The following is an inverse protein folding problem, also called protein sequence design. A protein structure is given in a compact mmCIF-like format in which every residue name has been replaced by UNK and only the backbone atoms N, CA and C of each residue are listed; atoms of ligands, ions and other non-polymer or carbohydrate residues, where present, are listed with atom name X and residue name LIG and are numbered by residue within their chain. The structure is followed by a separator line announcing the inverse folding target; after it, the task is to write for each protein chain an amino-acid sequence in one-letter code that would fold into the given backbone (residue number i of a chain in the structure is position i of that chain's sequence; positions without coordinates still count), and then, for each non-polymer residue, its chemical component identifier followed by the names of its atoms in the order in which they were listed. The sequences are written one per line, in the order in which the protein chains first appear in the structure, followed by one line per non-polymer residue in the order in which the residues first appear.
data_IF_216971131154
#
_entry.id   IF_216971131154
#
_cell.length_a   1.000
_cell.length_b   1.000
_cell.length_c   1.000
_cell.angle_alpha   90.00
_cell.angle_beta   90.00
_cell.angle_gamma   90.00
#
_symmetry.space_group_name_H-M   'P 1'
#
loop_
_entity.id
_entity.type
_entity.pdbx_description
1 polymer ?
#
# COMPACT_ATOMS: atom_id res chain seq x y z
N UNK A 1 55.64 30.53 16.66
CA UNK A 1 54.61 29.96 17.22
C UNK A 1 54.09 31.65 17.91
N UNK A 2 52.36 31.73 18.35
CA UNK A 2 51.47 30.80 17.16
C UNK A 2 50.44 31.40 16.19
N UNK A 3 49.82 31.13 14.75
CA UNK A 3 48.80 31.69 13.96
C UNK A 3 47.85 31.36 15.23
N UNK A 4 46.42 32.65 14.84
CA UNK A 4 45.45 32.73 15.25
C UNK A 4 44.75 32.37 14.08
N UNK A 5 44.20 31.44 13.60
CA UNK A 5 43.46 30.87 12.74
C UNK A 5 41.96 31.47 12.96
N UNK A 6 41.28 32.48 12.95
CA UNK A 6 39.76 33.31 12.64
C UNK A 6 38.72 31.68 12.43
N UNK A 7 37.90 31.27 13.47
CA UNK A 7 36.51 30.47 12.82
C UNK A 7 35.94 31.09 13.10
N UNK A 8 35.30 31.15 11.49
CA UNK A 8 34.07 31.65 10.78
C UNK A 8 32.99 30.67 11.45
N UNK A 9 32.15 31.11 12.26
CA UNK A 9 30.69 31.12 12.71
C UNK A 9 29.39 30.98 11.45
N UNK A 10 29.32 30.56 10.66
CA UNK A 10 27.90 30.90 9.89
C UNK A 10 26.60 30.82 10.58
N UNK A 11 25.99 31.93 11.09
CA UNK A 11 25.07 31.64 11.80
C UNK A 11 23.45 31.06 10.43
N UNK A 12 22.51 30.03 10.80
CA UNK A 12 22.00 29.42 9.76
C UNK A 12 20.77 30.69 9.49
N UNK A 13 20.44 31.04 8.64
CA UNK A 13 19.37 31.73 8.57
C UNK A 13 17.75 30.95 8.78
N UNK A 14 17.03 32.13 9.47
CA UNK A 14 16.22 31.56 10.43
C UNK A 14 14.46 31.81 10.03
N UNK A 15 14.92 32.29 8.31
CA UNK A 15 13.56 31.99 7.46
C UNK A 15 13.10 30.56 6.95
N UNK A 16 13.20 29.59 7.70
CA UNK A 16 12.79 28.86 6.83
C UNK A 16 11.31 28.62 6.28
N UNK A 17 11.01 28.79 4.97
CA UNK A 17 9.68 28.82 4.20
C UNK A 17 9.19 27.42 3.82
N UNK A 18 8.46 27.72 4.87
CA UNK A 18 7.41 26.58 4.88
C UNK A 18 6.28 26.43 3.69
N UNK A 19 6.59 25.66 2.60
CA UNK A 19 6.01 25.31 1.56
C UNK A 19 4.93 24.23 2.35
N UNK A 20 3.27 24.29 2.86
CA UNK A 20 2.20 23.62 2.82
C UNK A 20 1.71 23.51 1.43
N UNK A 21 1.92 21.73 1.36
CA UNK A 21 1.43 21.67 0.07
C UNK A 21 -0.34 21.38 0.72
N UNK A 22 -1.04 22.00 -0.55
CA UNK A 22 -2.37 22.04 -0.22
C UNK A 22 -2.45 20.31 0.68
N UNK A 23 -3.58 19.82 1.54
CA UNK A 23 -3.51 18.78 1.96
C UNK A 23 -4.59 18.42 1.19
N UNK A 24 -4.49 17.35 -0.10
CA UNK A 24 -4.80 16.56 -1.00
C UNK A 24 -5.74 15.84 0.41
N UNK A 25 -7.54 16.63 0.46
CA UNK A 25 -8.29 15.95 1.24
C UNK A 25 -7.99 13.96 1.31
N UNK A 26 -7.64 13.68 1.93
CA UNK A 26 -7.62 11.90 2.05
C UNK A 26 -8.78 11.56 1.95
N UNK A 27 -8.84 10.84 0.67
CA UNK A 27 -9.97 10.90 -0.05
C UNK A 27 -11.14 9.65 0.61
N UNK A 28 -12.19 10.13 0.85
CA UNK A 28 -12.68 9.21 1.65
C UNK A 28 -13.32 8.02 0.99
N UNK A 29 -13.73 6.95 0.98
CA UNK A 29 -14.27 6.05 0.10
C UNK A 29 -15.26 5.98 0.07
N UNK A 30 -15.84 6.31 -1.02
CA UNK A 30 -17.28 6.66 -1.73
C UNK A 30 -18.17 5.53 -0.67
N UNK A 31 -19.22 5.83 -0.12
CA UNK A 31 -20.28 4.86 0.53
C UNK A 31 -20.41 3.39 0.16
N UNK A 32 -21.07 4.16 -1.90
CA UNK A 32 -21.58 3.03 -2.51
C UNK A 32 -20.80 1.84 -2.53
N UNK A 33 -19.33 1.64 -2.38
CA UNK A 33 -18.18 0.86 -1.85
C UNK A 33 -18.27 0.30 -0.82
N UNK A 34 -18.32 0.92 0.37
CA UNK A 34 -18.65 0.54 1.60
C UNK A 34 -19.82 -0.11 2.22
N UNK A 35 -21.24 0.48 1.40
CA UNK A 35 -22.32 -0.25 1.53
C UNK A 35 -22.77 -1.43 0.98
N UNK A 36 -21.83 -1.85 0.15
CA UNK A 36 -22.08 -2.68 -1.23
C UNK A 36 -22.26 -4.16 -0.36
N UNK A 37 -23.84 -4.74 -0.08
CA UNK A 37 -23.87 -5.96 0.44
C UNK A 37 -23.26 -7.29 -0.35
N UNK A 38 -22.85 -7.18 -1.54
CA UNK A 38 -22.41 -8.71 -2.29
C UNK A 38 -20.66 -8.23 -2.41
N UNK A 39 -20.07 -7.14 -1.68
CA UNK A 39 -18.58 -7.20 -1.72
C UNK A 39 -18.51 -7.23 -0.63
N UNK A 40 -19.18 -6.90 0.64
CA UNK A 40 -18.96 -7.13 2.20
C UNK A 40 -18.71 -8.64 2.70
N UNK A 41 -20.10 -9.27 1.85
CA UNK A 41 -20.10 -10.55 1.69
C UNK A 41 -18.85 -11.83 1.32
N UNK A 42 -18.61 -10.75 0.30
CA UNK A 42 -17.25 -11.76 -0.13
C UNK A 42 -15.69 -11.71 0.70
N UNK A 43 -15.70 -10.23 1.32
CA UNK A 43 -14.98 -9.86 1.97
C UNK A 43 -14.84 -10.67 3.59
N UNK A 44 -16.42 -11.10 3.83
CA UNK A 44 -16.28 -11.92 5.53
C UNK A 44 -16.26 -13.38 4.77
N UNK A 45 -15.68 -13.86 3.79
CA UNK A 45 -15.20 -15.24 4.21
C UNK A 45 -13.64 -15.06 3.92
N UNK A 46 -12.64 -13.82 4.02
CA UNK A 46 -11.42 -13.63 4.50
C UNK A 46 -11.46 -13.67 5.62
N UNK A 47 -10.42 -14.00 6.74
CA UNK A 47 -10.12 -14.16 7.70
C UNK A 47 -10.25 -13.05 8.42
N UNK A 48 -11.41 -12.89 9.68
CA UNK A 48 -11.53 -11.35 10.22
C UNK A 48 -10.63 -11.07 11.28
N UNK A 49 -9.69 -11.94 11.49
CA UNK A 49 -8.24 -11.26 12.17
C UNK A 49 -7.52 -10.64 11.31
N UNK A 50 -7.86 -10.73 10.10
CA UNK A 50 -6.74 -9.67 9.28
C UNK A 50 -7.62 -8.46 8.88
N UNK A 51 -7.25 -7.39 8.75
CA UNK A 51 -7.40 -6.21 7.64
C UNK A 51 -6.98 -5.98 6.19
N UNK A 52 -7.54 -6.31 5.30
CA UNK A 52 -6.99 -6.36 4.06
C UNK A 52 -7.28 -4.89 3.69
N UNK A 53 -8.35 -4.06 3.64
CA UNK A 53 -8.53 -2.43 3.22
C UNK A 53 -9.22 -3.05 2.23
N UNK A 54 -9.74 -4.02 1.76
CA UNK A 54 -10.20 -4.32 0.18
C UNK A 54 -11.13 -3.19 -0.67
N UNK A 55 -11.84 -2.52 0.35
CA UNK A 55 -12.72 -1.13 -0.24
C UNK A 55 -11.78 -0.35 -0.86
N UNK A 56 -10.27 -0.04 0.16
CA UNK A 56 -9.50 0.87 -0.42
C UNK A 56 -8.78 0.88 -2.00
N UNK A 57 -8.79 -0.37 -1.94
CA UNK A 57 -8.28 -0.92 -3.29
C UNK A 57 -8.83 -0.91 -4.64
N UNK A 58 -10.07 -1.71 -4.68
CA UNK A 58 -11.11 -1.40 -5.54
C UNK A 58 -11.49 -0.11 -5.72
N UNK A 59 -11.50 0.85 -4.81
CA UNK A 59 -12.21 2.81 -4.94
C UNK A 59 -10.64 3.02 -5.79
N UNK A 60 -9.90 2.62 -5.38
CA UNK A 60 -8.33 3.17 -5.85
C UNK A 60 -8.20 3.09 -7.28
N UNK A 61 -8.19 1.80 -7.47
CA UNK A 61 -8.51 0.93 -8.97
C UNK A 61 -9.53 2.14 -9.97
N UNK A 62 -10.88 2.17 -8.94
CA UNK A 62 -11.57 3.10 -10.44
C UNK A 62 -11.59 4.06 -10.61
N UNK A 63 -10.58 4.82 -9.09
CA UNK A 63 -10.54 6.21 -9.61
C UNK A 63 -9.41 6.45 -10.87
N UNK A 64 -8.31 5.68 -10.64
CA UNK A 64 -7.19 5.30 -11.15
C UNK A 64 -7.63 5.24 -13.18
N UNK A 65 -8.92 3.95 -12.97
CA UNK A 65 -9.27 3.72 -14.33
C UNK A 65 -8.12 2.29 -14.65
N UNK A 66 -7.42 1.79 -13.25
CA UNK A 66 -6.30 1.12 -14.02
C UNK A 66 -6.92 -0.40 -14.30
N UNK A 67 -6.22 -0.90 -15.40
CA UNK A 67 -6.50 -2.08 -16.15
C UNK A 67 -6.03 -3.29 -16.04
N UNK A 68 -4.77 -2.76 -15.50
CA UNK A 68 -4.05 -4.22 -14.98
C UNK A 68 -3.17 -4.06 -13.64
N UNK A 69 -3.37 -4.70 -13.02
CA UNK A 69 -3.33 -4.03 -11.35
C UNK A 69 -2.51 -5.57 -10.99
N UNK A 70 -1.51 -5.25 -9.82
CA UNK A 70 -0.90 -6.59 -9.28
C UNK A 70 -1.04 -6.59 -8.08
N UNK A 71 -0.72 -7.67 -7.65
CA UNK A 71 -0.97 -7.86 -6.00
C UNK A 71 0.91 -8.27 -5.35
N UNK A 72 1.28 -7.83 -4.81
CA UNK A 72 2.39 -8.01 -4.42
C UNK A 72 2.35 -8.90 -2.59
N UNK A 73 2.59 -10.06 -2.21
CA UNK A 73 1.61 -10.18 -0.82
C UNK A 73 3.36 -11.07 -0.19
N UNK A 74 3.57 -10.99 1.10
CA UNK A 74 4.48 -12.06 1.67
C UNK A 74 4.02 -13.15 1.96
N UNK A 75 4.97 -14.04 1.96
CA UNK A 75 4.56 -15.58 1.78
C UNK A 75 3.41 -15.74 2.70
N UNK A 76 3.53 -15.72 3.69
CA UNK A 76 2.29 -16.10 4.81
C UNK A 76 1.05 -15.61 4.43
N UNK A 77 1.18 -14.28 3.71
CA UNK A 77 -0.47 -13.84 2.89
C UNK A 77 -0.73 -14.03 1.76
N UNK A 78 -0.17 -14.69 0.65
CA UNK A 78 -0.38 -15.33 -0.60
C UNK A 78 -1.32 -16.39 -0.67
N UNK A 79 -1.58 -17.07 0.52
CA UNK A 79 -3.03 -17.76 0.84
C UNK A 79 -4.00 -17.17 0.07
N UNK A 80 -4.21 -15.78 0.49
CA UNK A 80 -5.34 -14.98 0.10
C UNK A 80 -5.99 -14.27 -0.72
N UNK A 81 -4.23 -13.99 -1.56
CA UNK A 81 -4.18 -13.29 -2.76
C UNK A 81 -5.18 -14.11 -4.01
N UNK A 82 -5.09 -14.94 -4.21
CA UNK A 82 -6.38 -15.78 -4.76
C UNK A 82 -7.62 -15.05 -4.84
N UNK A 83 -8.07 -15.32 -3.27
CA UNK A 83 -9.59 -14.72 -3.31
C UNK A 83 -9.74 -12.98 -3.19
N UNK A 84 -8.63 -12.48 -3.02
CA UNK A 84 -8.98 -10.76 -2.85
C UNK A 84 -9.01 -10.67 -4.59
N UNK A 85 -7.73 -11.39 -5.32
CA UNK A 85 -7.88 -11.26 -6.88
C UNK A 85 -9.44 -11.26 -7.45
N UNK A 86 -9.89 -12.30 -6.77
CA UNK A 86 -11.47 -12.95 -7.74
C UNK A 86 -12.62 -11.86 -6.62
N UNK A 87 -12.36 -11.40 -6.04
CA UNK A 87 -13.19 -9.90 -5.58
C UNK A 87 -12.35 -8.67 -6.62
N UNK A 88 -11.75 -8.18 -6.85
CA UNK A 88 -11.18 -7.01 -7.40
C UNK A 88 -11.44 -7.52 -8.80
N UNK A 89 -11.67 -8.28 -9.60
CA UNK A 89 -12.20 -8.31 -10.56
C UNK A 89 -13.59 -8.53 -10.97
N UNK A 90 -14.12 -9.12 -9.72
CA UNK A 90 -15.80 -9.23 -9.82
C UNK A 90 -16.13 -7.66 -10.03
N UNK A 91 -15.39 -6.71 -8.81
CA UNK A 91 -16.07 -5.45 -8.74
C UNK A 91 -15.72 -4.75 -9.34
N UNK A 92 -14.46 -4.90 -10.36
CA UNK A 92 -13.72 -3.64 -11.25
C UNK A 92 -13.60 -4.38 -12.62
N UNK A 93 -13.03 -3.88 -13.67
CA UNK A 93 -12.91 -4.40 -15.12
C UNK A 93 -11.40 -4.58 -15.02
N UNK A 94 -10.41 -4.46 -13.74
CA UNK A 94 -9.13 -4.67 -14.29
C UNK A 94 -8.66 -6.56 -14.16
N UNK A 95 -7.84 -6.45 -14.92
CA UNK A 95 -7.07 -8.12 -15.09
C UNK A 95 -6.31 -8.23 -13.56
N UNK A 96 -6.27 -8.97 -12.59
CA UNK A 96 -4.93 -8.99 -11.83
C UNK A 96 -4.34 -10.00 -12.16
N UNK A 97 -2.69 -9.88 -11.77
CA UNK A 97 -1.39 -10.35 -11.19
C UNK A 97 -1.51 -10.39 -9.96
N UNK A 98 -0.56 -11.88 -10.09
CA UNK A 98 0.02 -12.30 -8.20
C UNK A 98 1.32 -12.15 -8.89
N UNK A 99 2.38 -11.40 -8.24
CA UNK A 99 3.55 -11.63 -8.15
C UNK A 99 4.05 -12.52 -7.15
N UNK A 100 4.79 -13.11 -7.46
CA UNK A 100 5.20 -14.78 -6.62
C UNK A 100 6.42 -14.25 -6.31
N UNK A 101 6.99 -13.44 -6.19
CA UNK A 101 8.54 -13.26 -5.96
C UNK A 101 8.56 -12.85 -4.38
N UNK A 102 9.75 -13.23 -3.52
CA UNK A 102 9.46 -13.25 -2.29
C UNK A 102 9.66 -12.02 -1.57
N UNK A 103 8.99 -11.27 -1.00
CA UNK A 103 9.18 -10.31 -0.18
C UNK A 103 9.61 -10.99 1.14
N UNK A 104 10.64 -9.73 1.53
CA UNK A 104 11.16 -10.38 3.07
C UNK A 104 10.69 -9.25 3.49
N UNK A 105 10.81 -7.64 3.14
CA UNK A 105 10.40 -6.60 3.91
C UNK A 105 9.93 -5.46 2.82
N UNK A 106 9.86 -4.06 3.60
CA UNK A 106 9.66 -3.22 2.70
C UNK A 106 10.29 -2.77 1.64
N UNK A 107 11.49 -3.04 1.46
CA UNK A 107 12.72 -2.50 0.65
C UNK A 107 12.16 -3.59 -0.72
N UNK A 108 11.32 -4.38 -1.03
CA UNK A 108 11.35 -5.49 -1.89
C UNK A 108 9.89 -5.37 -2.79
N UNK A 109 9.91 -3.84 -2.95
CA UNK A 109 8.49 -3.34 -3.71
C UNK A 109 9.18 -3.98 -5.72
N UNK A 110 8.58 -5.22 -6.08
CA UNK A 110 9.06 -5.19 -7.35
C UNK A 110 8.29 -4.60 -8.45
N UNK A 111 8.28 -3.50 -8.54
CA UNK A 111 8.43 -1.78 -9.92
C UNK A 111 8.98 -3.04 -11.04
N UNK A 112 9.57 -3.31 -10.82
CA UNK A 112 10.06 -3.85 -12.84
C UNK A 112 9.79 -4.96 -13.05
N UNK A 113 9.22 -5.94 -12.74
CA UNK A 113 8.48 -7.15 -12.45
C UNK A 113 6.76 -6.56 -13.42
N UNK A 114 6.39 -5.79 -12.38
CA UNK A 114 5.29 -4.94 -13.25
C UNK A 114 5.00 -4.42 -13.96
N UNK A 115 6.14 -3.28 -13.97
CA UNK A 115 6.44 -2.47 -15.25
C UNK A 115 6.67 -3.30 -16.65
N UNK A 116 7.72 -4.72 -17.09
CA UNK A 116 7.60 -5.56 -17.70
C UNK A 116 6.07 -6.04 -17.72
N UNK A 117 5.01 -6.57 -16.98
CA UNK A 117 3.73 -7.08 -17.30
C UNK A 117 2.90 -5.83 -17.60
N UNK A 118 3.29 -4.47 -17.95
CA UNK A 118 2.60 -3.09 -17.93
C UNK A 118 1.21 -3.42 -16.94
N UNK A 119 1.56 -3.79 -15.72
CA UNK A 119 1.17 -2.76 -14.64
C UNK A 119 0.94 -1.81 -14.62
N UNK A 120 -0.71 -0.83 -14.08
CA UNK A 120 -0.98 0.37 -13.91
C UNK A 120 -0.50 0.58 -12.40
N UNK A 121 -1.13 -0.36 -11.79
CA UNK A 121 -1.42 -0.29 -9.95
C UNK A 121 -0.64 -1.17 -9.37
N UNK A 122 0.35 -1.31 -8.49
CA UNK A 122 1.13 -2.17 -7.89
C UNK A 122 0.11 -1.80 -6.14
N UNK A 123 -0.73 -3.34 -5.88
CA UNK A 123 -0.89 -3.11 -4.74
C UNK A 123 0.11 -3.94 -3.53
N UNK A 124 0.85 -3.20 -2.63
CA UNK A 124 1.92 -4.08 -2.54
C UNK A 124 1.09 -4.01 -0.53
N UNK A 125 0.89 -5.05 -0.14
CA UNK A 125 0.94 -5.73 1.27
C UNK A 125 1.88 -5.88 2.52
N UNK A 126 1.82 -4.89 3.18
CA UNK A 126 2.93 -4.96 4.03
C UNK A 126 3.31 -3.63 4.81
N UNK A 127 4.96 -3.64 4.31
CA UNK A 127 5.08 -2.09 4.77
C UNK A 127 5.70 -1.06 4.03
N UNK A 128 5.36 0.47 4.13
CA UNK A 128 5.76 0.95 3.16
C UNK A 128 7.30 1.02 3.36
N UNK A 129 8.02 1.06 1.69
CA UNK A 129 8.79 0.91 1.02
C UNK A 129 9.39 2.78 1.53
N UNK A 130 10.64 3.11 2.16
CA UNK A 130 11.21 4.23 2.08
C UNK A 130 11.82 4.56 1.16
N UNK A 131 11.59 4.18 -0.41
CA UNK A 131 11.98 5.22 -1.89
C UNK A 131 11.22 5.71 -2.33
N UNK A 132 11.45 7.10 -2.24
CA UNK A 132 10.45 7.95 -2.98
C UNK A 132 9.46 7.09 -4.31
N UNK A 133 8.67 7.10 -4.05
CA UNK A 133 7.41 7.38 -4.71
C UNK A 133 7.43 7.65 -6.32
N UNK A 134 8.56 8.57 -6.71
CA UNK A 134 8.75 9.39 -8.45
C UNK A 134 9.61 8.65 -9.20
N UNK A 135 10.13 7.27 -8.55
CA UNK A 135 11.27 6.26 -9.49
C UNK A 135 10.55 5.32 -10.47
N UNK A 136 8.81 5.66 -9.73
CA UNK A 136 8.25 4.58 -10.64
C UNK A 136 8.14 5.35 -12.14
N UNK A 137 8.28 4.76 -13.30
CA UNK A 137 8.04 5.27 -14.32
C UNK A 137 6.26 5.41 -15.01
N UNK A 138 5.69 5.85 -14.01
CA UNK A 138 4.37 5.97 -14.67
C UNK A 138 3.55 5.10 -13.59
N UNK A 139 3.85 3.80 -13.28
CA UNK A 139 3.03 3.21 -12.49
C UNK A 139 2.46 3.66 -10.92
N UNK A 140 1.61 3.41 -10.43
CA UNK A 140 1.25 3.78 -9.13
C UNK A 140 1.47 2.51 -7.98
N UNK A 141 1.96 3.04 -6.64
CA UNK A 141 1.69 2.03 -6.16
C UNK A 141 1.15 2.56 -4.94
N UNK A 142 -0.25 1.32 -4.43
CA UNK A 142 -0.85 1.22 -3.26
C UNK A 142 -0.17 0.49 -1.58
N UNK A 143 -0.06 1.26 -0.96
CA UNK A 143 0.34 0.28 0.37
C UNK A 143 -0.76 0.38 1.07
N UNK A 144 -0.95 -1.15 1.47
CA UNK A 144 -1.70 -1.72 2.16
C UNK A 144 -1.20 -2.37 3.61
N UNK A 145 -1.53 -1.71 4.65
CA UNK A 145 -0.96 -2.24 6.07
C UNK A 145 -2.03 -3.32 6.53
N UNK A 146 -1.57 -4.69 6.28
CA UNK A 146 -2.58 -5.52 7.27
C UNK A 146 -2.45 -5.63 8.47
N UNK A 147 -3.61 -5.36 9.58
CA UNK A 147 -3.69 -5.30 10.59
C UNK A 147 -4.28 -6.88 11.19
N UNK A 148 -3.17 -7.42 12.03
CA UNK A 148 -3.90 -8.83 12.62
C UNK A 148 -3.44 -8.57 14.10
N UNK A 149 -5.23 -8.70 13.95
CA UNK A 149 -5.61 -9.67 15.54
C UNK A 149 -5.66 -10.21 15.75
N UNK A 150 -4.48 -10.36 17.17
CA UNK A 150 -3.67 -11.78 17.79
C UNK A 150 -4.50 -11.35 19.35
N UNK A 151 -5.43 -12.43 19.75
CA UNK A 151 -6.16 -12.40 21.47
C UNK A 151 -4.55 -13.18 22.02
N UNK A 152 -4.12 -12.40 22.85
CA UNK A 152 -3.08 -13.09 23.44
C UNK A 152 -3.77 -13.46 24.96
N UNK A 153 -4.85 -13.50 24.92
CA UNK A 153 -5.19 -14.26 26.12
C UNK A 153 -5.68 -15.43 26.08
N UNK A 154 -4.54 -16.53 26.28
CA UNK A 154 -4.91 -17.97 26.32
C UNK A 154 -5.99 -17.82 27.31
N UNK A 155 -6.90 -18.57 27.19
CA UNK A 155 -7.99 -19.30 27.91
C UNK A 155 -7.77 -19.98 28.43
N UNK A 156 -7.24 -19.92 29.86
CA UNK A 156 -7.50 -21.05 30.58
C UNK A 156 -8.49 -21.54 30.97
N UNK A 157 -9.07 -21.86 30.21
CA UNK A 157 -10.23 -22.65 31.07
C UNK A 157 -9.88 -23.58 32.07
N UNK A 158 -10.29 -23.92 33.24
CA UNK A 158 -10.38 -24.28 34.06
C UNK A 158 -10.91 -26.11 33.94
#
# INVERSE_FOLDING_TARGET
MPEESGVLVVKAKPERKKFSAPVKIVSKIPADILQNEKLNNMISQLPSNYNFEVHKTIWRIKQLKAKRVALQMPEGLLMFAISICDIIETFTEADTVILGDVTYGACCVDDFSAEALGVELLVHYGHSCLIPIDQTKGMKILYIFVDIKIDTYISLKP
#
